data_IF_269852250618
#
_entry.id   IF_269852250618
#
_cell.length_a   1.000
_cell.length_b   1.000
_cell.length_c   1.000
_cell.angle_alpha   90.00
_cell.angle_beta   90.00
_cell.angle_gamma   90.00
#
_symmetry.space_group_name_H-M   'P 1'
#
loop_
_entity.id
_entity.type
_entity.pdbx_description
1 polymer ?
#
# COMPACT_ATOMS: atom_id res chain seq x y z
N UNK A 1 -7.15 -10.23 -7.04
CA UNK A 1 -6.76 -10.82 -6.55
C UNK A 1 -7.34 -10.93 -4.99
N UNK A 2 -7.35 -11.83 -4.45
CA UNK A 2 -8.26 -12.18 -3.44
C UNK A 2 -7.65 -12.10 -2.06
N UNK A 3 -8.35 -11.58 -1.21
CA UNK A 3 -7.89 -10.73 0.03
C UNK A 3 -7.17 -12.20 1.28
N UNK A 4 -7.43 -13.70 0.82
CA UNK A 4 -6.64 -14.50 1.12
C UNK A 4 -5.58 -14.79 0.82
N UNK A 5 -5.04 -14.09 -0.69
CA UNK A 5 -3.75 -14.13 -0.78
C UNK A 5 -2.96 -13.43 -0.10
N UNK A 6 -3.46 -11.48 -0.43
CA UNK A 6 -3.26 -10.61 0.23
C UNK A 6 -2.52 -11.04 1.54
N UNK A 7 -3.49 -11.73 2.52
CA UNK A 7 -3.02 -11.97 4.17
C UNK A 7 -2.16 -12.72 4.10
N UNK A 8 -1.80 -13.59 2.87
CA UNK A 8 -0.55 -14.53 3.88
C UNK A 8 0.67 -13.94 3.26
N UNK A 9 0.35 -13.05 1.87
CA UNK A 9 1.69 -12.45 1.52
C UNK A 9 2.19 -11.27 2.77
N UNK A 10 1.30 -10.46 3.66
CA UNK A 10 1.56 -10.37 4.43
C UNK A 10 1.75 -10.63 5.91
N UNK A 11 1.41 -11.61 6.38
CA UNK A 11 1.32 -12.78 7.85
C UNK A 11 2.75 -12.93 7.40
N UNK A 12 3.70 -13.17 6.69
CA UNK A 12 4.98 -13.69 6.51
C UNK A 12 5.93 -12.45 7.12
N UNK A 13 5.21 -11.59 6.21
CA UNK A 13 6.22 -10.40 6.39
C UNK A 13 6.48 -9.19 7.99
N UNK A 14 7.37 -9.22 8.28
CA UNK A 14 8.08 -8.41 9.27
C UNK A 14 7.85 -6.69 8.76
N UNK A 15 6.95 -6.49 8.29
CA UNK A 15 6.85 -5.00 8.04
C UNK A 15 5.89 -4.31 8.84
N UNK A 16 6.15 -2.91 9.08
CA UNK A 16 5.66 -1.59 9.89
C UNK A 16 3.99 -2.02 9.32
N UNK A 17 3.02 -2.16 10.03
CA UNK A 17 1.78 -1.73 9.76
C UNK A 17 1.28 -0.74 8.74
N UNK A 18 1.76 0.54 8.80
CA UNK A 18 2.18 1.48 7.65
C UNK A 18 2.08 1.08 5.96
N UNK A 19 3.27 0.26 5.79
CA UNK A 19 3.86 -0.41 4.89
C UNK A 19 2.51 -1.51 3.95
N UNK A 20 2.17 -2.46 5.27
CA UNK A 20 0.65 -3.03 4.97
C UNK A 20 -0.13 -2.34 4.05
N UNK A 21 -0.51 -1.35 4.55
CA UNK A 21 -1.71 -0.50 4.30
C UNK A 21 -1.17 0.18 3.09
N UNK A 22 0.23 0.74 2.73
CA UNK A 22 0.57 1.39 1.52
C UNK A 22 0.35 -0.01 0.32
N UNK A 23 0.82 -1.00 0.86
CA UNK A 23 0.80 -2.27 0.00
C UNK A 23 -0.80 -2.54 -0.56
N UNK A 24 -1.66 -2.57 0.17
CA UNK A 24 -3.22 -3.05 -0.07
C UNK A 24 -3.56 -2.06 -1.17
N UNK A 25 -3.27 -0.53 -0.69
CA UNK A 25 -3.97 0.24 -1.50
C UNK A 25 -2.98 0.55 -2.80
N UNK A 26 -1.77 -0.08 -2.73
CA UNK A 26 -1.44 0.52 -3.92
C UNK A 26 -2.20 -0.16 -5.47
N UNK A 27 -2.38 -1.97 -4.59
CA UNK A 27 -2.36 -3.12 -5.12
C UNK A 27 -4.06 -3.09 -5.67
N UNK A 28 -4.90 -2.53 -4.38
CA UNK A 28 -6.07 -1.98 -5.25
C UNK A 28 -6.28 -1.12 -6.61
N UNK A 29 -5.31 0.10 -6.06
CA UNK A 29 -5.30 1.12 -7.19
C UNK A 29 -4.47 0.69 -8.60
N UNK A 30 -4.10 -0.35 -8.78
CA UNK A 30 -3.52 -1.24 -9.84
C UNK A 30 -4.55 -2.17 -10.03
N UNK A 31 -5.57 -2.46 -9.69
CA UNK A 31 -6.74 -3.30 -9.93
C UNK A 31 -6.20 -4.98 -10.08
N UNK A 32 -5.61 -5.29 -9.37
CA UNK A 32 -4.91 -6.60 -9.13
C UNK A 32 -4.17 -6.83 -10.73
N UNK A 33 -3.56 -6.06 -11.46
CA UNK A 33 -2.68 -5.95 -12.98
C UNK A 33 -1.41 -5.28 -12.33
N UNK A 34 -0.59 -6.09 -12.82
CA UNK A 34 0.79 -5.85 -13.00
C UNK A 34 1.33 -4.01 -13.86
N UNK A 35 0.38 -3.38 -13.69
CA UNK A 35 0.22 -2.13 -14.48
C UNK A 35 1.14 -0.99 -13.90
N UNK A 36 1.78 0.12 -14.30
CA UNK A 36 2.40 0.69 -13.19
C UNK A 36 1.45 1.90 -13.23
N UNK A 37 1.62 1.98 -11.90
CA UNK A 37 0.58 3.30 -11.24
C UNK A 37 1.12 4.10 -10.91
N UNK A 38 0.89 5.65 -11.84
CA UNK A 38 0.90 6.88 -11.08
C UNK A 38 0.66 7.66 -9.41
N UNK A 39 1.57 7.21 -8.58
CA UNK A 39 0.95 8.45 -7.48
C UNK A 39 1.83 9.65 -7.01
N UNK A 40 0.87 10.28 -6.15
CA UNK A 40 1.41 12.09 -5.47
C UNK A 40 1.31 11.36 -4.10
N UNK A 41 2.55 11.48 -3.55
CA UNK A 41 2.29 11.73 -2.33
C UNK A 41 1.56 12.57 -1.40
N UNK A 42 0.77 13.81 -1.90
CA UNK A 42 -0.23 13.69 -1.08
C UNK A 42 -1.47 13.11 -1.32
N UNK A 43 -1.79 12.49 -2.56
CA UNK A 43 -3.02 11.59 -2.74
C UNK A 43 -2.93 10.48 -1.95
N UNK A 44 -1.90 10.23 -1.49
CA UNK A 44 -1.67 8.99 -0.82
C UNK A 44 -2.00 9.07 0.49
N UNK A 45 -1.26 10.43 1.31
CA UNK A 45 -1.63 10.59 2.79
C UNK A 45 -2.92 11.05 2.68
N UNK A 46 -3.75 11.72 1.66
CA UNK A 46 -5.41 12.23 2.11
C UNK A 46 -6.25 10.61 1.79
N UNK A 47 -5.85 9.44 0.96
CA UNK A 47 -6.83 8.63 1.03
C UNK A 47 -6.49 7.73 2.42
N UNK A 48 -5.08 7.11 2.90
CA UNK A 48 -4.85 6.32 3.86
C UNK A 48 -4.79 7.06 5.51
N UNK A 49 -4.93 8.44 5.23
CA UNK A 49 -4.83 9.36 6.65
C UNK A 49 -3.34 9.38 6.84
N UNK A 50 -2.26 8.68 5.83
CA UNK A 50 -0.97 8.43 7.05
C UNK A 50 -0.14 9.59 6.83
N UNK A 51 0.17 10.61 8.26
CA UNK A 51 1.09 11.45 8.33
C UNK A 51 1.94 12.21 7.08
N UNK A 52 2.02 12.96 6.74
CA UNK A 52 3.05 12.94 5.92
C UNK A 52 4.46 12.73 5.64
N UNK A 53 4.73 12.50 6.95
CA UNK A 53 6.59 12.00 7.88
C UNK A 53 6.42 10.52 7.37
N UNK A 54 5.32 10.18 7.82
CA UNK A 54 5.64 8.35 7.14
C UNK A 54 5.81 7.96 5.59
N UNK A 55 5.32 9.28 4.73
CA UNK A 55 5.40 8.62 3.24
C UNK A 55 7.34 9.51 2.52
N UNK A 56 7.96 9.30 3.30
CA UNK A 56 9.47 9.69 3.19
C UNK A 56 10.04 8.14 3.00
N UNK A 57 10.67 7.87 1.66
CA UNK A 57 11.16 6.91 1.38
C UNK A 57 12.55 7.31 1.58
N UNK A 58 13.26 7.20 2.51
CA UNK A 58 14.70 6.59 2.29
C UNK A 58 15.26 5.38 2.06
#
# INVERSE_FOLDING_TARGET
>A
MNDLTRYRLLDGASLPLAAKLVYCYLLDLAGGKNSRVWLSSRRLVADIELSPSMCVAT
#
